data_IF_345291330508
#
_entry.id   IF_345291330508
#
_cell.length_a   1.000
_cell.length_b   1.000
_cell.length_c   1.000
_cell.angle_alpha   90.00
_cell.angle_beta   90.00
_cell.angle_gamma   90.00
#
_symmetry.space_group_name_H-M   'P 1'
#
loop_
_entity.id
_entity.type
_entity.pdbx_description
1 polymer ?
#
# COMPACT_ATOMS: atom_id res chain seq x y z
N UNK A 1 9.98 6.32 -0.67
CA UNK A 1 9.14 6.98 0.49
C UNK A 1 9.08 8.71 -0.21
N UNK A 2 10.04 9.33 -0.63
CA UNK A 2 9.89 10.32 -1.43
C UNK A 2 9.04 10.61 -2.12
N UNK A 3 8.63 9.95 -2.78
CA UNK A 3 7.60 10.05 -4.10
C UNK A 3 6.30 10.33 -3.67
N UNK A 4 5.89 9.84 -2.55
CA UNK A 4 4.56 9.40 -2.12
C UNK A 4 4.54 10.78 -0.74
N UNK A 5 5.80 11.31 -0.10
CA UNK A 5 5.94 12.33 0.41
C UNK A 5 5.63 13.69 -0.26
N UNK A 6 5.79 13.91 -1.96
CA UNK A 6 5.59 14.84 -2.31
C UNK A 6 3.93 15.13 -2.78
N UNK A 7 3.06 14.11 -2.51
CA UNK A 7 1.73 13.98 -3.16
C UNK A 7 1.07 15.40 -1.72
N UNK A 8 0.21 15.78 -3.16
CA UNK A 8 -0.91 16.41 -2.00
C UNK A 8 -1.43 16.00 -0.55
N UNK A 9 -0.99 16.47 0.20
CA UNK A 9 -1.92 16.67 1.69
C UNK A 9 -1.64 15.04 2.22
N UNK A 10 -0.14 14.89 1.53
CA UNK A 10 0.24 13.85 2.75
C UNK A 10 1.42 13.90 3.63
N UNK A 11 0.50 13.12 4.51
CA UNK A 11 1.67 13.20 5.71
C UNK A 11 2.10 11.68 6.28
N UNK A 12 3.34 11.88 6.51
CA UNK A 12 4.39 10.54 6.30
C UNK A 12 4.93 10.44 8.01
N UNK A 13 3.92 9.55 9.08
CA UNK A 13 4.25 9.13 10.13
C UNK A 13 4.45 8.21 10.66
N UNK A 14 5.91 7.90 11.54
CA UNK A 14 5.98 6.59 11.73
C UNK A 14 5.34 5.68 12.87
N UNK A 15 5.16 4.36 12.59
CA UNK A 15 3.96 4.00 13.46
C UNK A 15 4.98 2.22 13.76
N UNK A 16 4.78 1.79 14.56
CA UNK A 16 5.35 0.34 14.74
C UNK A 16 6.48 -0.17 13.73
N UNK A 17 7.29 0.27 13.48
CA UNK A 17 8.49 0.35 12.38
C UNK A 17 8.00 0.59 11.31
N UNK A 18 7.11 0.65 11.23
CA UNK A 18 6.59 1.43 9.51
C UNK A 18 6.74 2.81 9.63
N UNK A 19 6.38 3.45 8.31
CA UNK A 19 6.06 4.70 8.09
C UNK A 19 4.70 4.31 7.33
N UNK A 20 3.66 5.37 7.93
CA UNK A 20 2.21 5.43 7.56
C UNK A 20 1.95 6.43 6.79
N UNK A 21 1.29 6.13 5.21
CA UNK A 21 1.34 7.64 4.85
C UNK A 21 -0.33 7.82 4.88
N UNK A 22 -0.75 9.19 5.42
CA UNK A 22 -1.86 9.83 5.67
C UNK A 22 -2.62 11.03 4.40
N UNK A 23 -3.62 10.94 3.52
CA UNK A 23 -4.42 11.91 3.23
C UNK A 23 -4.87 12.44 4.36
N UNK A 24 -4.82 14.06 4.74
CA UNK A 24 -5.77 14.27 5.98
C UNK A 24 -5.44 13.69 7.05
N UNK A 25 -6.79 13.10 7.76
CA UNK A 25 -6.68 11.70 9.23
C UNK A 25 -6.78 10.30 8.37
N UNK A 26 -7.13 10.30 7.18
CA UNK A 26 -7.11 9.15 6.67
C UNK A 26 -5.86 8.05 6.95
N UNK A 27 -5.71 6.94 7.17
CA UNK A 27 -3.92 6.39 6.20
C UNK A 27 -4.61 5.39 5.24
N UNK A 28 -3.59 5.53 4.41
CA UNK A 28 -3.89 4.99 3.12
C UNK A 28 -2.68 3.74 3.16
N UNK A 29 -1.53 4.27 3.07
CA UNK A 29 -0.06 3.37 2.77
C UNK A 29 0.12 2.78 4.40
N UNK A 30 0.81 2.05 3.96
CA UNK A 30 1.78 1.55 5.40
C UNK A 30 3.59 1.02 4.73
N UNK A 31 4.65 1.90 4.74
CA UNK A 31 5.98 1.78 4.12
C UNK A 31 7.03 1.09 5.20
N UNK A 32 7.82 0.30 4.73
CA UNK A 32 8.87 -0.64 5.49
C UNK A 32 9.81 0.94 5.88
N UNK A 33 9.87 0.85 7.16
CA UNK A 33 11.31 1.45 7.95
C UNK A 33 12.15 0.65 8.73
N UNK A 34 11.70 0.22 9.28
CA UNK A 34 12.16 -0.65 10.39
C UNK A 34 12.06 -2.10 10.50
N UNK A 35 10.88 -2.43 10.08
CA UNK A 35 10.31 -3.30 9.79
C UNK A 35 9.96 -4.06 8.46
N UNK A 36 9.74 -5.41 7.83
CA UNK A 36 9.84 -5.92 6.40
C UNK A 36 7.94 -6.42 7.11
N UNK A 37 7.17 -6.43 6.27
CA UNK A 37 6.13 -7.43 5.91
C UNK A 37 6.17 -8.70 5.73
N UNK A 38 5.58 -9.60 5.74
CA UNK A 38 5.42 -11.02 4.98
C UNK A 38 4.32 -10.76 3.42
N UNK A 39 5.29 -11.36 2.21
CA UNK A 39 6.18 -11.58 1.97
C UNK A 39 7.56 -10.25 2.26
N UNK A 40 8.71 -10.35 2.68
CA UNK A 40 9.71 -9.24 2.78
C UNK A 40 9.79 -8.23 1.81
N UNK A 41 10.22 -7.00 1.97
CA UNK A 41 10.13 -5.88 0.58
C UNK A 41 8.43 -5.96 0.02
N UNK A 42 7.57 -5.71 0.66
CA UNK A 42 6.39 -5.36 0.56
C UNK A 42 5.80 -3.97 0.82
N UNK A 43 5.13 -3.19 0.22
CA UNK A 43 4.54 -2.06 0.70
C UNK A 43 2.93 -2.61 1.00
N UNK A 44 2.39 -1.95 1.98
CA UNK A 44 0.54 -2.29 1.77
C UNK A 44 -0.06 -0.64 1.79
N UNK A 45 -0.89 -1.05 1.64
CA UNK A 45 -1.97 -0.15 0.82
C UNK A 45 -3.39 -0.43 0.89
N UNK A 46 -4.54 0.46 1.33
CA UNK A 46 -5.67 0.69 2.08
C UNK A 46 -6.46 0.84 0.59
N UNK A 47 -7.28 -0.28 0.09
CA UNK A 47 -8.33 -0.19 -0.88
C UNK A 47 -9.72 -0.06 -0.52
N UNK A 48 -10.50 0.87 -1.31
CA UNK A 48 -11.79 0.64 -0.57
C UNK A 48 -12.71 -0.45 -1.25
N UNK A 49 -12.86 -1.39 -0.54
CA UNK A 49 -13.13 -3.30 -1.37
C UNK A 49 -15.05 -2.60 -2.00
N UNK A 50 -15.19 -1.78 -1.71
CA UNK A 50 -16.76 -1.76 -2.34
C UNK A 50 -16.76 -1.45 -3.83
N UNK A 51 -15.82 -1.38 -4.33
CA UNK A 51 -15.39 -1.13 -6.18
C UNK A 51 -14.85 -2.62 -6.47
N UNK A 52 -15.89 -3.44 -6.68
CA UNK A 52 -15.84 -4.47 -7.45
C UNK A 52 -14.99 -4.49 -8.66
N UNK A 53 -14.47 -4.18 -9.71
CA UNK A 53 -13.73 -3.72 -10.84
C UNK A 53 -11.88 -3.73 -9.99
N UNK A 54 -12.37 -3.19 -9.26
CA UNK A 54 -10.60 -2.66 -8.44
C UNK A 54 -10.14 -3.90 -7.86
N UNK A 55 -11.20 -4.46 -6.75
CA UNK A 55 -11.27 -5.67 -6.03
C UNK A 55 -10.72 -7.45 -7.41
N UNK A 56 -11.13 -7.34 -8.53
CA UNK A 56 -10.66 -8.21 -9.57
C UNK A 56 -9.48 -7.76 -10.30
N UNK A 57 -9.19 -6.48 -10.33
CA UNK A 57 -7.85 -5.86 -10.90
C UNK A 57 -6.58 -6.54 -9.30
N UNK A 58 -7.12 -6.32 -8.61
CA UNK A 58 -6.43 -6.99 -7.32
C UNK A 58 -5.99 -8.34 -7.17
N UNK A 59 -7.07 -9.18 -7.57
CA UNK A 59 -7.04 -10.69 -7.17
C UNK A 59 -6.11 -10.92 -8.21
N UNK A 60 -6.03 -10.33 -9.96
CA UNK A 60 -5.42 -10.81 -11.11
C UNK A 60 -4.22 -10.61 -11.13
N UNK A 61 -3.44 -9.49 -9.85
CA UNK A 61 -2.02 -9.39 -9.86
C UNK A 61 -1.54 -10.10 -8.76
N UNK A 62 -0.66 -11.32 -9.50
CA UNK A 62 -0.01 -12.11 -8.47
C UNK A 62 0.87 -11.33 -7.39
N UNK A 63 1.75 -10.37 -7.51
CA UNK A 63 2.06 -9.59 -6.10
C UNK A 63 1.25 -9.30 -5.38
N UNK A 64 0.27 -9.28 -5.30
CA UNK A 64 -0.72 -8.37 -4.34
C UNK A 64 -1.02 -9.70 -3.61
N UNK A 65 -1.08 -9.49 -2.24
CA UNK A 65 -1.18 -10.55 -1.54
C UNK A 65 -2.65 -9.69 -0.62
N UNK A 66 -3.20 -10.65 -0.07
CA UNK A 66 -4.54 -10.10 0.43
C UNK A 66 -4.20 -10.20 1.95
N UNK A 67 -4.47 -9.54 3.25
CA UNK A 67 -4.24 -9.87 4.82
C UNK A 67 -5.69 -10.21 4.71
N UNK A 68 -5.89 -11.86 5.45
CA UNK A 68 -6.81 -12.64 5.64
C UNK A 68 -7.60 -11.19 7.14
N UNK A 69 -8.23 -11.07 7.73
CA UNK A 69 -9.78 -11.64 7.37
C UNK A 69 -11.04 -10.17 7.55
N UNK A 70 -12.22 -10.81 6.76
CA UNK A 70 -13.31 -9.92 7.14
C UNK A 70 -13.81 -8.66 7.24
N UNK A 71 -13.02 -7.79 7.36
CA UNK A 71 -13.37 -5.82 7.28
C UNK A 71 -12.14 -4.88 6.92
N UNK A 72 -10.95 -5.88 7.02
CA UNK A 72 -9.90 -5.12 6.33
C UNK A 72 -9.34 -4.59 5.11
N UNK A 73 -9.85 -4.00 4.55
CA UNK A 73 -9.16 -2.98 3.18
C UNK A 73 -7.94 -3.43 2.68
N UNK A 74 -7.01 -3.63 3.51
CA UNK A 74 -5.09 -3.30 3.12
C UNK A 74 -5.17 -5.00 2.48
N UNK A 75 -3.97 -4.36 1.51
CA UNK A 75 -3.49 -5.21 0.68
C UNK A 75 -2.05 -4.83 0.68
N UNK A 76 -0.94 -6.38 0.58
CA UNK A 76 0.42 -5.79 0.48
C UNK A 76 0.65 -6.40 -0.84
N UNK A 77 1.40 -5.08 -1.65
CA UNK A 77 2.24 -5.46 -2.98
C UNK A 77 3.75 -5.90 -2.71
N UNK A 78 4.12 -7.28 -3.00
CA UNK A 78 5.23 -7.56 -2.61
C UNK A 78 6.41 -7.31 -3.99
N UNK A 79 7.46 -6.38 -3.70
CA UNK A 79 8.50 -5.69 -4.74
C UNK A 79 9.58 -7.09 -5.19
N UNK A 80 9.58 -6.78 -6.16
CA UNK A 80 10.82 -8.26 -6.76
C UNK A 80 12.00 -7.53 -7.51
N UNK A 81 11.61 -6.30 -7.93
CA UNK A 81 12.77 -5.40 -8.70
C UNK A 81 12.17 -4.04 -8.30
N UNK A 82 13.69 -3.19 -9.17
CA UNK A 82 13.12 -1.86 -8.99
C UNK A 82 12.13 -1.23 -10.21
N UNK A 83 11.71 -2.56 -11.58
CA UNK A 83 10.44 -2.57 -12.65
C UNK A 83 9.03 -2.32 -11.54
N UNK A 84 9.43 -2.97 -10.25
CA UNK A 84 8.47 -2.79 -9.92
C UNK A 84 7.56 -1.29 -9.26
N UNK A 85 8.24 -0.57 -8.99
CA UNK A 85 8.39 0.64 -8.72
C UNK A 85 7.23 1.67 -8.75
N UNK A 86 7.16 1.39 -10.58
CA UNK A 86 5.61 2.07 -11.10
C UNK A 86 4.32 1.92 -10.48
N UNK A 87 4.44 0.00 -11.21
CA UNK A 87 3.05 -0.44 -10.67
C UNK A 87 2.98 -0.39 -9.23
N UNK A 88 3.79 0.16 -8.19
CA UNK A 88 3.49 -0.14 -6.84
C UNK A 88 2.97 1.68 -6.77
N UNK A 89 3.23 2.46 -6.94
CA UNK A 89 2.76 3.78 -6.93
C UNK A 89 1.34 4.38 -7.89
N UNK A 90 1.22 3.27 -9.24
CA UNK A 90 0.19 2.99 -9.18
C UNK A 90 -0.69 2.94 -8.41
N UNK A 91 -0.18 2.01 -7.68
CA UNK A 91 -1.73 1.22 -6.29
C UNK A 91 -2.03 1.94 -5.25
N UNK A 92 -0.71 2.62 -4.95
CA UNK A 92 -0.46 3.38 -4.08
C UNK A 92 -1.04 5.10 -4.02
N UNK A 93 -1.39 5.21 -5.73
CA UNK A 93 -2.35 6.52 -6.22
C UNK A 93 -4.04 6.41 -6.02
N UNK A 94 -4.17 5.01 -6.15
CA UNK A 94 -5.77 4.45 -6.29
C UNK A 94 -6.38 4.48 -4.61
N UNK A 95 -5.04 4.36 -3.96
CA UNK A 95 -5.46 4.59 -1.94
C UNK A 95 -5.53 5.63 -1.61
N UNK A 96 -4.50 6.62 -2.28
CA UNK A 96 -4.53 8.08 -1.90
C UNK A 96 -6.14 8.62 -2.12
#
# INVERSE_FOLDING_TARGET
>A
AEEVASWPQVKLRPMFGFLGAYRGSMIFAALPRTRTMDPPNSVAFKLPMANKRLRAKAQSDNRIHFADMARASWLTFAMSSDADVNPVLEWLGRAY
#
